data_IF_651050037151
#
_entry.id   IF_651050037151
#
_cell.length_a   1.000
_cell.length_b   1.000
_cell.length_c   1.000
_cell.angle_alpha   90.00
_cell.angle_beta   90.00
_cell.angle_gamma   90.00
#
_symmetry.space_group_name_H-M   'P 1'
#
loop_
_entity.id
_entity.type
_entity.pdbx_description
1 polymer ?
#
# COMPACT_ATOMS: atom_id res chain seq x y z
N UNK A 1 -0.79 -25.80 6.26
CA UNK A 1 -1.92 -25.13 6.42
C UNK A 1 -2.34 -24.18 7.55
N UNK A 2 -1.93 -24.95 8.86
CA UNK A 2 -1.77 -23.47 10.17
C UNK A 2 -1.00 -22.65 9.77
N UNK A 3 -0.03 -22.84 9.24
CA UNK A 3 1.11 -21.66 9.23
C UNK A 3 0.79 -20.54 8.04
N UNK A 4 0.38 -21.05 7.50
CA UNK A 4 0.20 -19.90 6.09
C UNK A 4 -0.99 -19.26 6.45
N UNK A 5 -1.85 -19.43 7.36
CA UNK A 5 -2.97 -18.68 7.89
C UNK A 5 -2.85 -17.84 9.11
N UNK A 6 -1.32 -18.18 9.52
CA UNK A 6 -0.77 -17.11 10.69
C UNK A 6 -0.52 -16.31 10.30
N UNK A 7 0.66 -16.62 9.47
CA UNK A 7 1.03 -15.45 8.63
C UNK A 7 0.07 -14.36 7.85
N UNK A 8 -0.84 -14.80 7.44
CA UNK A 8 -2.05 -14.21 6.20
C UNK A 8 -2.37 -13.16 7.33
N UNK A 9 -2.89 -13.84 9.03
CA UNK A 9 -3.83 -12.95 9.86
C UNK A 9 -2.29 -11.89 10.49
N UNK A 10 -1.71 -12.24 10.55
CA UNK A 10 -0.56 -11.62 11.51
C UNK A 10 0.00 -9.86 10.14
N UNK A 11 0.10 -10.08 9.10
CA UNK A 11 -0.02 -9.15 7.93
C UNK A 11 -1.24 -8.29 7.80
N UNK A 12 -2.77 -9.27 7.97
CA UNK A 12 -3.49 -8.52 7.99
C UNK A 12 -3.78 -7.29 9.31
N UNK A 13 -3.18 -8.03 10.53
CA UNK A 13 -3.14 -7.01 11.95
C UNK A 13 -2.53 -6.19 11.32
N UNK A 14 -0.91 -6.26 10.77
CA UNK A 14 -0.14 -4.67 10.33
C UNK A 14 -0.77 -4.04 9.34
N UNK A 15 -1.49 -4.36 8.71
CA UNK A 15 -2.40 -3.44 8.07
C UNK A 15 -3.90 -2.52 8.95
N UNK A 16 -4.16 -3.49 9.66
CA UNK A 16 -5.18 -2.75 10.97
C UNK A 16 -4.44 -1.55 11.04
N UNK A 17 -2.91 -2.25 11.73
CA UNK A 17 -2.68 -1.16 13.06
C UNK A 17 -1.69 0.00 12.06
N UNK A 18 -1.40 0.00 10.75
CA UNK A 18 -1.11 1.09 9.70
C UNK A 18 -1.74 1.93 9.68
N UNK A 19 -3.59 1.29 9.47
CA UNK A 19 -4.55 2.32 9.14
C UNK A 19 -4.99 3.04 10.64
N UNK A 20 -4.81 2.25 11.47
CA UNK A 20 -5.41 2.80 13.18
C UNK A 20 -3.97 3.95 13.26
N UNK A 21 -3.10 3.92 13.09
CA UNK A 21 -2.11 4.92 13.50
C UNK A 21 -2.01 6.14 12.33
N UNK A 22 -2.25 5.50 10.81
CA UNK A 22 -2.13 6.60 9.80
C UNK A 22 -3.53 7.74 10.44
N UNK A 23 -5.07 7.04 11.23
CA UNK A 23 -5.91 7.74 11.48
C UNK A 23 -5.68 8.56 12.52
N UNK A 24 -4.82 7.71 13.37
CA UNK A 24 -4.44 8.88 14.52
C UNK A 24 -3.59 9.95 14.29
N UNK A 25 -2.58 10.38 13.68
CA UNK A 25 -1.75 11.31 12.97
C UNK A 25 -2.57 11.83 12.13
N UNK A 26 -3.93 11.53 11.68
CA UNK A 26 -4.58 12.48 10.39
C UNK A 26 -5.62 13.63 11.49
N UNK A 27 -6.22 12.94 12.79
CA UNK A 27 -6.62 13.45 13.72
C UNK A 27 -5.67 14.84 14.37
N UNK A 28 -4.49 14.14 14.73
CA UNK A 28 -3.68 15.21 15.33
C UNK A 28 -3.15 16.36 14.73
N UNK A 29 -2.92 15.70 13.24
CA UNK A 29 -2.52 16.90 12.46
C UNK A 29 -3.79 18.23 11.72
N UNK A 30 -4.93 17.61 12.11
CA UNK A 30 -6.34 18.60 12.14
C UNK A 30 -6.35 19.24 13.34
N UNK A 31 -6.33 18.70 14.41
CA UNK A 31 -6.72 18.94 16.07
C UNK A 31 -5.53 20.46 15.86
N UNK A 32 -4.10 20.31 15.79
CA UNK A 32 -3.31 21.33 15.74
C UNK A 32 -3.87 22.29 14.70
N UNK A 33 -4.13 22.08 13.68
CA UNK A 33 -4.86 23.16 12.49
C UNK A 33 -6.32 23.61 13.35
N UNK A 34 -7.03 23.02 13.95
CA UNK A 34 -8.02 23.77 14.55
C UNK A 34 -7.74 24.26 15.54
N UNK A 35 -6.71 24.14 16.41
CA UNK A 35 -6.71 25.16 17.38
C UNK A 35 -5.92 26.56 17.17
N UNK A 36 -5.09 26.15 15.66
CA UNK A 36 -4.48 27.74 15.49
C UNK A 36 -5.28 28.19 14.42
N UNK A 37 -6.68 28.07 13.68
CA UNK A 37 -7.01 28.37 12.57
C UNK A 37 -9.03 27.83 13.28
N UNK A 38 -9.63 28.44 14.03
CA UNK A 38 -10.59 27.69 14.62
C UNK A 38 -11.86 27.54 13.56
N UNK A 39 -11.75 28.68 12.61
CA UNK A 39 -11.89 29.08 11.32
C UNK A 39 -11.93 27.93 10.72
N UNK A 40 -11.38 27.14 10.33
CA UNK A 40 -11.05 25.94 9.39
C UNK A 40 -12.12 24.76 9.77
N UNK A 41 -12.28 24.66 11.01
CA UNK A 41 -13.39 23.94 11.53
C UNK A 41 -14.66 24.38 11.13
N UNK A 42 -15.22 25.64 11.67
CA UNK A 42 -16.11 25.61 11.65
C UNK A 42 -16.63 26.00 9.65
N UNK A 43 -15.67 26.17 9.08
CA UNK A 43 -15.99 25.64 7.29
C UNK A 43 -16.63 24.21 7.54
N UNK A 44 -15.64 23.47 7.53
CA UNK A 44 -15.81 21.96 7.46
C UNK A 44 -17.51 21.96 8.04
N UNK A 45 -17.67 21.70 9.03
CA UNK A 45 -19.19 22.05 9.65
C UNK A 45 -20.15 22.40 9.03
N UNK A 46 -20.02 23.55 8.20
CA UNK A 46 -21.14 24.83 7.24
C UNK A 46 -20.97 23.55 6.04
N UNK A 47 -19.94 23.51 5.41
CA UNK A 47 -20.21 22.32 4.35
C UNK A 47 -20.77 21.58 4.25
N UNK A 48 -20.60 20.27 5.91
CA UNK A 48 -21.38 19.24 6.18
C UNK A 48 -22.92 19.50 6.15
N UNK A 49 -23.09 20.72 6.96
CA UNK A 49 -24.29 20.96 6.94
C UNK A 49 -25.31 21.44 5.86
N UNK A 50 -24.54 21.94 4.89
CA UNK A 50 -25.44 22.10 3.46
C UNK A 50 -25.15 20.93 2.75
N UNK A 51 -24.65 20.16 2.69
CA UNK A 51 -24.77 18.61 2.53
C UNK A 51 -26.06 18.00 2.70
N UNK A 52 -26.35 18.24 3.98
CA UNK A 52 -27.59 17.78 4.77
C UNK A 52 -28.62 18.69 4.41
N UNK A 53 -28.71 19.23 3.83
CA UNK A 53 -29.74 20.70 3.26
C UNK A 53 -29.75 20.12 2.33
N UNK A 54 -28.95 19.58 1.16
CA UNK A 54 -29.54 18.63 -0.12
C UNK A 54 -29.96 17.85 0.01
N UNK A 55 -29.69 17.21 1.03
CA UNK A 55 -30.42 15.45 0.97
C UNK A 55 -31.64 15.74 1.18
N UNK A 56 -31.89 16.49 2.47
CA UNK A 56 -33.46 16.71 2.27
C UNK A 56 -33.97 17.51 1.52
N UNK A 57 -33.32 18.75 0.77
CA UNK A 57 -34.35 19.15 -0.02
C UNK A 57 -34.47 18.18 -1.66
N UNK A 58 -33.90 17.43 -1.60
CA UNK A 58 -33.88 16.32 -2.91
C UNK A 58 -35.46 15.31 -2.60
N UNK A 59 -35.52 14.81 -1.29
CA UNK A 59 -36.59 14.41 -0.86
C UNK A 59 -37.74 14.83 -0.48
N UNK A 60 -37.34 16.28 -0.44
CA UNK A 60 -39.38 16.72 0.24
C UNK A 60 -39.61 17.58 -1.14
N UNK A 61 -39.09 18.23 -2.10
CA UNK A 61 -39.77 18.96 -2.86
C UNK A 61 -38.51 18.41 -4.60
N UNK A 62 -39.06 17.95 -5.23
CA UNK A 62 -37.77 17.81 -6.56
C UNK A 62 -38.36 19.15 -7.35
N UNK A 63 -38.93 19.49 -7.42
CA UNK A 63 -39.43 20.80 -8.38
C UNK A 63 -38.62 22.47 -8.34
N UNK A 64 -38.77 22.44 -7.12
CA UNK A 64 -37.57 23.68 -5.97
C UNK A 64 -36.42 23.41 -6.37
N UNK A 65 -36.13 22.55 -6.38
CA UNK A 65 -34.47 22.05 -6.24
C UNK A 65 -33.33 22.74 -7.35
N UNK A 66 -33.82 23.02 -8.30
CA UNK A 66 -32.57 24.03 -9.34
C UNK A 66 -32.50 25.17 -9.02
N UNK A 67 -33.07 26.14 -8.60
CA UNK A 67 -32.83 27.60 -7.96
C UNK A 67 -31.85 27.68 -6.75
N UNK A 68 -32.51 26.19 -5.61
CA UNK A 68 -31.98 26.16 -4.53
C UNK A 68 -30.58 25.73 -4.39
N UNK A 69 -30.26 24.76 -5.62
CA UNK A 69 -29.16 24.13 -5.72
C UNK A 69 -27.70 25.05 -6.34
N UNK A 70 -28.41 26.16 -7.07
CA UNK A 70 -27.10 27.17 -7.78
C UNK A 70 -26.75 28.27 -6.42
N UNK A 71 -27.72 28.64 -5.75
CA UNK A 71 -27.31 29.47 -4.19
C UNK A 71 -26.20 28.41 -3.36
N UNK A 72 -26.78 27.49 -3.03
CA UNK A 72 -25.96 26.25 -1.99
C UNK A 72 -24.83 25.98 -2.88
N UNK A 73 -24.47 25.88 -4.16
CA UNK A 73 -23.00 25.44 -5.02
C UNK A 73 -22.36 26.74 -5.17
N UNK A 74 -22.87 28.37 -4.78
CA UNK A 74 -21.86 29.16 -4.74
C UNK A 74 -21.87 29.37 -3.64
N UNK A 75 -22.51 29.15 -2.28
CA UNK A 75 -22.06 29.07 -0.71
C UNK A 75 -21.06 27.82 -0.64
N UNK A 76 -21.02 27.09 -1.21
CA UNK A 76 -20.45 25.61 -1.35
C UNK A 76 -18.76 26.39 -1.62
N UNK A 77 -18.90 26.87 -2.84
CA UNK A 77 -17.39 27.03 -3.57
C UNK A 77 -16.64 28.09 -2.53
N UNK A 78 -17.52 29.17 -2.07
CA UNK A 78 -17.17 30.32 -1.47
C UNK A 78 -16.18 29.95 -0.29
N UNK A 79 -17.27 29.06 1.00
CA UNK A 79 -16.36 28.01 2.03
C UNK A 79 -14.94 27.20 1.16
N UNK A 80 -15.13 26.75 0.07
CA UNK A 80 -14.07 26.24 -0.29
C UNK A 80 -12.70 27.10 -0.59
N UNK A 81 -12.80 27.98 -1.06
CA UNK A 81 -12.02 29.06 -1.27
C UNK A 81 -11.48 29.80 -0.03
N UNK A 82 -12.38 30.11 0.71
CA UNK A 82 -12.24 30.80 2.25
C UNK A 82 -11.07 30.24 3.15
N UNK A 83 -11.32 28.32 2.83
CA UNK A 83 -10.59 27.51 3.75
C UNK A 83 -9.27 26.76 2.87
N UNK A 84 -9.44 26.96 1.71
CA UNK A 84 -8.08 27.10 0.97
C UNK A 84 -6.85 28.43 0.77
N UNK A 85 -7.71 29.66 1.33
CA UNK A 85 -7.20 30.67 1.38
C UNK A 85 -6.24 31.19 3.09
N UNK A 86 -7.40 30.51 3.85
CA UNK A 86 -6.95 30.61 5.40
C UNK A 86 -5.49 29.43 5.65
N UNK A 87 -5.90 28.07 4.62
CA UNK A 87 -4.60 27.49 4.84
C UNK A 87 -3.49 27.65 4.87
N UNK A 88 -3.75 28.09 3.24
CA UNK A 88 -2.43 29.03 2.58
C UNK A 88 -1.53 29.96 3.22
N UNK A 89 -2.65 31.21 3.90
CA UNK A 89 -2.23 31.89 4.71
C UNK A 89 -1.39 31.65 6.32
N UNK A 90 -1.69 30.47 6.45
CA UNK A 90 -1.43 30.01 8.10
C UNK A 90 0.05 28.78 7.51
N UNK A 91 0.15 28.55 6.09
CA UNK A 91 1.58 27.79 6.09
C UNK A 91 1.33 26.23 5.85
N UNK A 92 -0.51 26.02 5.93
CA UNK A 92 -0.78 24.62 5.61
C UNK A 92 -1.08 24.32 4.27
N UNK A 93 -0.96 23.21 3.80
CA UNK A 93 -1.08 22.65 2.30
C UNK A 93 -2.70 21.77 2.37
N UNK A 94 -3.85 21.65 1.89
CA UNK A 94 -4.59 21.08 1.80
C UNK A 94 -4.09 19.44 2.17
N UNK A 95 -3.59 18.81 1.59
CA UNK A 95 -2.72 17.62 1.79
C UNK A 95 -2.45 17.27 3.59
N UNK A 96 -2.56 18.75 4.35
CA UNK A 96 -2.60 17.92 6.11
C UNK A 96 -3.74 18.13 6.48
N UNK A 97 -4.60 18.08 5.91
CA UNK A 97 -5.99 17.72 6.59
C UNK A 97 -6.82 16.10 5.39
N UNK A 98 -5.81 15.51 4.99
CA UNK A 98 -6.25 14.44 3.85
C UNK A 98 -5.35 13.27 4.75
N UNK A 99 -5.97 12.24 4.13
CA UNK A 99 -5.11 10.56 4.73
C UNK A 99 -4.38 10.78 4.03
N UNK A 100 -2.88 10.29 4.63
CA UNK A 100 -1.91 9.70 4.23
C UNK A 100 -1.59 8.35 4.35
N UNK A 101 -1.63 7.55 3.20
CA UNK A 101 -1.54 6.04 3.37
C UNK A 101 0.42 5.71 2.88
N UNK A 102 0.75 4.67 3.25
CA UNK A 102 1.67 3.96 3.18
C UNK A 102 1.95 3.30 1.77
N UNK A 103 0.83 2.48 1.37
CA UNK A 103 -0.04 2.22 0.10
C UNK A 103 -0.57 2.78 -0.34
N UNK A 104 -0.51 4.15 -1.45
CA UNK A 104 -1.47 4.73 -2.40
C UNK A 104 -2.04 3.85 -3.43
N UNK A 105 -1.89 2.60 -3.86
CA UNK A 105 -2.57 1.69 -5.01
C UNK A 105 -3.34 1.10 -4.13
N UNK A 106 -3.56 0.59 -2.53
CA UNK A 106 -4.03 -0.14 -2.01
C UNK A 106 -5.00 0.72 -0.80
N UNK A 107 -4.52 1.76 -0.23
CA UNK A 107 -4.57 2.99 0.26
C UNK A 107 -4.81 1.99 1.88
N UNK A 108 -3.49 1.17 2.46
CA UNK A 108 -3.37 -0.07 3.25
C UNK A 108 -4.47 -0.77 3.46
N UNK A 109 -5.17 -1.32 2.67
CA UNK A 109 -6.18 -2.45 2.93
C UNK A 109 -5.16 -3.62 2.44
N UNK A 110 -4.21 -3.78 1.87
CA UNK A 110 -3.62 -4.66 0.95
C UNK A 110 -4.30 -5.22 -0.16
N UNK A 111 -5.11 -4.68 -0.69
CA UNK A 111 -5.97 -5.51 -1.80
C UNK A 111 -6.39 -4.30 -2.68
N UNK A 112 -6.69 -4.40 -4.02
CA UNK A 112 -7.43 -3.58 -4.92
C UNK A 112 -8.27 -4.78 -5.91
N UNK A 113 -9.53 -4.23 -5.27
CA UNK A 113 -10.70 -5.00 -4.96
C UNK A 113 -10.81 -6.51 -5.21
N UNK A 114 -10.43 -7.82 -5.76
CA UNK A 114 -10.69 -8.78 -4.69
C UNK A 114 -9.14 -9.29 -5.27
N UNK A 115 -8.22 -8.24 -5.89
CA UNK A 115 -6.59 -8.93 -6.13
C UNK A 115 -5.86 -8.48 -5.05
N UNK A 116 -4.84 -9.24 -4.54
CA UNK A 116 -3.84 -8.77 -3.79
C UNK A 116 -3.16 -7.72 -4.20
N UNK A 117 -2.85 -6.71 -3.57
CA UNK A 117 -2.03 -5.99 -3.78
C UNK A 117 -0.55 -6.47 -4.03
N UNK A 118 0.49 -5.40 -4.70
CA UNK A 118 1.97 -6.01 -4.43
C UNK A 118 2.51 -5.83 -3.77
N UNK A 119 2.18 -4.84 -2.72
CA UNK A 119 2.32 -4.30 -1.10
C UNK A 119 2.09 -5.67 -0.12
N UNK A 120 0.79 -6.21 -0.59
CA UNK A 120 0.56 -7.69 0.36
C UNK A 120 1.14 -8.42 0.27
N UNK A 121 1.30 -9.39 -1.30
CA UNK A 121 2.69 -9.70 -1.80
C UNK A 121 3.42 -10.09 -1.02
N UNK A 122 4.20 -8.77 -1.29
CA UNK A 122 5.95 -8.54 -0.67
C UNK A 122 5.40 -9.30 1.08
N UNK A 123 4.55 -8.21 1.77
CA UNK A 123 4.31 -8.52 2.84
C UNK A 123 4.48 -10.13 3.45
N UNK A 124 3.87 -10.68 2.45
CA UNK A 124 3.59 -11.99 2.67
C UNK A 124 4.81 -13.33 2.49
N UNK A 125 5.54 -12.69 1.44
CA UNK A 125 6.91 -13.10 1.28
C UNK A 125 7.74 -12.85 2.67
N UNK A 126 8.02 -11.73 2.96
CA UNK A 126 8.69 -11.08 4.09
C UNK A 126 8.55 -12.16 5.23
N UNK A 127 7.06 -12.17 5.56
CA UNK A 127 7.00 -13.06 6.68
C UNK A 127 6.81 -14.72 6.71
N UNK A 128 6.76 -14.99 5.14
CA UNK A 128 7.10 -16.12 5.05
C UNK A 128 9.12 -16.38 5.75
N UNK A 129 9.59 -15.69 4.67
CA UNK A 129 10.90 -16.03 5.46
C UNK A 129 11.96 -15.74 6.79
N UNK A 130 10.57 -14.72 6.96
CA UNK A 130 11.06 -14.34 8.88
C UNK A 130 10.88 -15.63 9.97
N UNK A 131 9.46 -16.48 9.34
CA UNK A 131 9.22 -17.79 9.78
C UNK A 131 9.98 -18.89 9.33
N UNK A 132 11.10 -18.81 8.12
CA UNK A 132 12.04 -19.91 8.24
C UNK A 132 13.42 -20.05 8.42
N UNK A 133 13.70 -18.59 9.06
CA UNK A 133 15.00 -17.96 9.33
C UNK A 133 15.77 -17.94 8.44
N UNK A 134 15.53 -17.97 7.16
CA UNK A 134 16.36 -18.10 6.07
C UNK A 134 16.95 -16.37 5.46
N UNK A 135 16.35 -15.55 6.02
CA UNK A 135 16.21 -14.52 5.43
C UNK A 135 17.47 -13.47 5.31
N UNK A 136 18.28 -14.02 6.46
CA UNK A 136 20.05 -13.11 6.55
C UNK A 136 20.83 -14.23 5.55
N UNK A 137 20.05 -15.74 5.62
CA UNK A 137 20.88 -16.33 4.88
C UNK A 137 20.92 -16.25 3.57
N UNK A 138 19.31 -15.33 2.77
CA UNK A 138 19.60 -15.32 1.27
C UNK A 138 20.03 -14.12 1.02
N UNK A 139 21.12 -13.69 1.97
CA UNK A 139 21.87 -12.10 1.46
C UNK A 139 22.90 -12.99 1.12
N UNK A 140 23.32 -14.24 1.30
CA UNK A 140 24.96 -14.72 1.12
C UNK A 140 25.03 -15.81 0.42
N UNK A 141 23.76 -16.51 0.12
CA UNK A 141 23.77 -17.88 -0.23
C UNK A 141 22.23 -17.82 -1.53
N UNK A 142 23.20 -17.02 -2.34
CA UNK A 142 22.15 -16.59 -3.60
C UNK A 142 23.26 -17.12 -5.09
N UNK A 143 22.49 -16.45 -5.70
CA UNK A 143 23.28 -17.25 -7.69
C UNK A 143 24.17 -16.00 -7.62
N UNK A 144 24.09 -14.76 -7.10
CA UNK A 144 25.36 -13.86 -7.14
C UNK A 144 26.41 -14.14 -6.71
N UNK A 145 26.19 -14.85 -5.51
CA UNK A 145 27.47 -15.50 -4.57
C UNK A 145 28.02 -16.98 -5.07
N UNK A 146 27.45 -17.36 -5.98
CA UNK A 146 27.68 -18.90 -6.00
C UNK A 146 28.79 -18.98 -6.92
N UNK A 147 30.06 -19.55 -7.00
CA UNK A 147 31.08 -19.71 -7.47
C UNK A 147 31.62 -21.52 -7.61
N UNK A 148 31.59 -21.35 -9.28
CA UNK A 148 31.65 -22.83 -9.59
C UNK A 148 33.37 -23.31 -9.53
N UNK A 149 33.93 -21.92 -9.49
CA UNK A 149 35.70 -22.11 -9.14
C UNK A 149 35.67 -23.16 -8.44
N UNK A 150 34.96 -23.45 -7.06
CA UNK A 150 34.85 -24.47 -5.57
C UNK A 150 34.52 -26.11 -6.24
N UNK A 151 34.36 -25.99 -7.80
CA UNK A 151 34.38 -27.53 -8.82
C UNK A 151 35.09 -27.77 -8.97
N UNK A 152 35.67 -28.92 -9.01
CA UNK A 152 36.65 -29.65 -9.80
C UNK A 152 36.23 -29.52 -11.35
N UNK A 153 37.28 -28.83 -11.89
CA UNK A 153 37.49 -29.25 -13.76
C UNK A 153 37.64 -30.50 -14.29
N UNK A 154 38.55 -31.63 -13.38
CA UNK A 154 38.69 -32.72 -13.89
C UNK A 154 37.68 -33.72 -13.51
N UNK A 155 37.55 -34.81 -14.70
CA UNK A 155 36.44 -35.86 -14.50
C UNK A 155 36.91 -37.12 -13.90
N UNK A 156 36.38 -37.65 -12.97
CA UNK A 156 36.71 -38.91 -12.24
C UNK A 156 36.51 -40.08 -13.54
N UNK A 157 37.49 -41.26 -13.17
CA UNK A 157 37.66 -42.52 -14.02
C UNK A 157 36.94 -43.03 -14.68
N UNK A 158 35.39 -42.52 -14.41
CA UNK A 158 34.23 -43.67 -14.90
C UNK A 158 32.72 -42.29 -15.10
N UNK A 159 33.27 -40.61 -15.04
CA UNK A 159 32.55 -39.64 -14.81
C UNK A 159 32.37 -39.21 -16.75
N UNK A 160 31.04 -38.99 -16.89
CA UNK A 160 30.81 -38.05 -18.34
C UNK A 160 31.42 -36.90 -18.92
N UNK A 161 30.82 -36.15 -17.17
CA UNK A 161 31.65 -34.75 -16.92
C UNK A 161 32.35 -34.81 -15.59
N UNK A 162 32.93 -33.44 -15.46
CA UNK A 162 33.57 -32.92 -14.14
C UNK A 162 32.62 -32.55 -13.32
N UNK A 163 32.73 -32.27 -12.03
CA UNK A 163 31.96 -31.88 -11.47
C UNK A 163 31.73 -30.36 -11.87
N UNK A 164 32.63 -29.67 -12.24
CA UNK A 164 32.43 -28.38 -12.70
C UNK A 164 31.28 -28.28 -14.09
N UNK A 165 31.13 -29.23 -15.02
CA UNK A 165 30.50 -29.19 -16.31
C UNK A 165 29.35 -29.22 -15.71
N UNK A 166 29.12 -30.70 -14.48
CA UNK A 166 27.80 -30.88 -13.58
C UNK A 166 27.06 -29.93 -12.75
N UNK A 167 27.75 -29.04 -12.40
CA UNK A 167 27.13 -27.75 -11.32
C UNK A 167 26.67 -26.41 -12.23
N UNK A 168 27.48 -26.29 -13.72
CA UNK A 168 27.06 -25.37 -14.63
C UNK A 168 25.92 -25.77 -14.88
N UNK A 169 25.08 -27.00 -15.93
CA UNK A 169 24.63 -27.81 -16.15
C UNK A 169 23.14 -27.55 -14.86
N UNK A 170 23.69 -27.78 -13.89
CA UNK A 170 22.52 -27.77 -12.87
C UNK A 170 22.03 -25.91 -11.84
N UNK A 171 23.40 -25.39 -12.56
CA UNK A 171 22.86 -23.82 -12.52
C UNK A 171 21.68 -23.18 -13.50
N UNK A 172 22.37 -23.60 -14.89
CA UNK A 172 21.52 -22.85 -15.75
C UNK A 172 20.19 -23.49 -15.55
N UNK A 173 19.74 -24.80 -14.93
CA UNK A 173 18.10 -25.43 -15.19
C UNK A 173 17.76 -24.27 -13.95
N UNK A 174 18.28 -24.16 -12.49
CA UNK A 174 17.50 -23.49 -11.77
C UNK A 174 17.64 -21.83 -12.23
N UNK A 175 18.59 -21.51 -12.67
CA UNK A 175 18.52 -20.18 -13.24
C UNK A 175 17.00 -19.72 -14.15
N UNK A 176 16.77 -21.41 -15.14
CA UNK A 176 15.82 -21.18 -16.44
C UNK A 176 14.38 -21.21 -15.48
N UNK A 177 14.45 -21.88 -14.49
CA UNK A 177 13.03 -22.64 -13.82
C UNK A 177 12.91 -20.77 -13.16
N UNK A 178 13.75 -19.98 -12.41
CA UNK A 178 13.14 -18.84 -11.55
C UNK A 178 13.00 -17.98 -12.83
N UNK A 179 13.55 -17.72 -13.73
CA UNK A 179 13.09 -16.56 -14.88
C UNK A 179 11.87 -16.98 -15.53
N UNK A 180 11.61 -18.49 -15.99
CA UNK A 180 10.28 -18.40 -16.37
C UNK A 180 9.27 -19.60 -15.48
N UNK A 181 9.13 -19.09 -13.80
CA UNK A 181 8.14 -19.36 -12.99
C UNK A 181 6.94 -19.64 -13.25
N UNK A 182 6.51 -18.23 -13.67
CA UNK A 182 5.33 -17.72 -13.50
C UNK A 182 4.19 -17.80 -15.06
N UNK A 183 5.66 -18.09 -16.31
CA UNK A 183 4.85 -18.82 -17.51
C UNK A 183 5.53 -19.72 -18.10
N UNK A 184 6.19 -20.56 -17.90
CA UNK A 184 6.18 -21.85 -18.29
C UNK A 184 5.92 -23.01 -17.02
N UNK A 185 5.02 -23.70 -17.28
CA UNK A 185 5.09 -24.68 -16.33
C UNK A 185 6.02 -26.23 -17.16
N UNK A 186 7.37 -26.64 -16.57
CA UNK A 186 7.93 -27.33 -16.80
C UNK A 186 8.68 -28.13 -15.26
N UNK A 187 7.96 -29.29 -15.28
CA UNK A 187 8.23 -30.07 -14.26
C UNK A 187 8.05 -31.62 -14.73
#
# INVERSE_FOLDING_TARGET
MAAKKTIYRDVMRQYERIRANNAAKLRQRQEAIYQKVPRIQEIEEEIALCGIRIARSVLQKPGDTFSFMGQLQEDLTALRMEKEALLAANGFQPKDLEMQYNCEVCQDTGYVGQKQCACMKQKLMDAAYDQSNIRDILAVENFDTFDIRYYSPEKGPNDMLSPRENIQSILSTCLAFTENFDTSFSN
#
